data_IF_923996815281
#
_entry.id   IF_923996815281
#
_cell.length_a   1.000
_cell.length_b   1.000
_cell.length_c   1.000
_cell.angle_alpha   90.00
_cell.angle_beta   90.00
_cell.angle_gamma   90.00
#
_symmetry.space_group_name_H-M   'P 1'
#
loop_
_entity.id
_entity.type
_entity.pdbx_description
1 polymer ?
#
# COMPACT_ATOMS: atom_id res chain seq x y z
N UNK A 1 -6.56 15.38 -44.39
CA UNK A 1 -7.89 15.32 -43.78
C UNK A 1 -7.33 14.75 -42.16
N UNK A 2 -6.84 16.06 -41.38
CA UNK A 2 -6.40 16.06 -39.90
C UNK A 2 -7.65 15.25 -39.06
N UNK A 3 -7.31 13.90 -38.26
CA UNK A 3 -7.75 13.62 -37.66
C UNK A 3 -7.21 13.90 -36.14
N UNK A 4 -8.48 14.78 -35.71
CA UNK A 4 -8.36 15.24 -34.33
C UNK A 4 -8.51 13.76 -33.48
N UNK A 5 -7.68 13.82 -32.42
CA UNK A 5 -7.80 12.75 -31.17
C UNK A 5 -8.63 13.25 -30.15
N UNK A 6 -10.12 13.03 -30.12
CA UNK A 6 -10.91 13.30 -28.99
C UNK A 6 -10.88 13.14 -27.71
N UNK A 7 -9.57 13.13 -27.59
CA UNK A 7 -9.15 12.64 -25.84
C UNK A 7 -8.88 13.91 -24.74
N UNK A 8 -9.75 14.71 -24.88
CA UNK A 8 -9.91 15.55 -24.01
C UNK A 8 -11.32 16.34 -23.92
N UNK A 9 -12.00 15.81 -23.40
CA UNK A 9 -13.38 15.25 -22.45
C UNK A 9 -13.33 16.75 -21.58
N UNK A 10 -14.03 17.74 -21.83
CA UNK A 10 -14.28 18.63 -20.93
C UNK A 10 -15.11 18.56 -19.30
N UNK A 11 -14.06 17.96 -18.60
CA UNK A 11 -14.33 17.16 -16.95
C UNK A 11 -14.96 18.49 -16.78
N UNK A 12 -16.12 18.25 -16.50
CA UNK A 12 -17.14 19.06 -15.48
C UNK A 12 -17.01 18.41 -13.84
N UNK A 13 -15.67 19.40 -13.70
CA UNK A 13 -15.97 19.34 -12.03
C UNK A 13 -17.03 19.48 -11.25
N UNK A 14 -17.58 18.09 -11.12
CA UNK A 14 -18.71 17.70 -10.47
C UNK A 14 -17.98 17.85 -8.74
N UNK A 15 -17.95 18.89 -7.47
CA UNK A 15 -17.32 19.00 -6.84
C UNK A 15 -18.37 18.24 -5.91
N UNK A 16 -18.07 17.32 -5.89
CA UNK A 16 -18.67 15.92 -4.86
C UNK A 16 -18.76 16.76 -3.54
N UNK A 17 -19.16 16.97 -2.90
CA UNK A 17 -19.03 17.39 -1.34
C UNK A 17 -18.21 16.05 -0.45
N UNK A 18 -16.79 16.41 -0.42
CA UNK A 18 -15.89 15.04 0.53
C UNK A 18 -16.80 14.81 1.27
N UNK A 19 -17.07 13.37 1.62
CA UNK A 19 -17.71 12.74 2.43
C UNK A 19 -16.63 12.97 3.61
N UNK A 20 -16.79 13.86 4.63
CA UNK A 20 -15.68 13.59 5.61
C UNK A 20 -15.93 12.64 6.05
N UNK A 21 -15.10 11.72 6.06
CA UNK A 21 -14.45 10.97 7.22
C UNK A 21 -14.99 11.23 8.77
N UNK A 22 -15.36 11.29 9.73
CA UNK A 22 -15.35 12.07 10.62
C UNK A 22 -14.19 11.79 11.58
N UNK A 23 -13.16 12.66 11.30
CA UNK A 23 -11.88 12.07 12.07
C UNK A 23 -11.40 12.34 13.42
N UNK A 24 -12.53 11.63 14.08
CA UNK A 24 -12.29 11.30 15.86
C UNK A 24 -10.87 10.86 15.51
N UNK A 25 -9.32 10.87 15.91
CA UNK A 25 -8.31 10.29 15.77
C UNK A 25 -8.62 9.19 17.30
N UNK A 26 -8.44 7.75 17.21
CA UNK A 26 -8.46 7.35 18.40
C UNK A 26 -7.13 7.67 19.10
N UNK A 27 -7.50 7.32 20.34
CA UNK A 27 -6.59 8.12 21.62
C UNK A 27 -5.62 7.05 21.45
N UNK A 28 -4.46 7.11 22.33
CA UNK A 28 -3.14 6.49 22.69
C UNK A 28 -4.01 5.15 23.59
N UNK A 29 -5.18 5.15 24.35
CA UNK A 29 -5.52 4.52 25.12
C UNK A 29 -6.37 3.43 24.78
N UNK A 30 -7.11 3.96 23.06
CA UNK A 30 -7.86 3.39 21.93
C UNK A 30 -6.84 2.23 21.67
N UNK A 31 -5.22 3.12 21.25
CA UNK A 31 -4.58 2.82 20.11
C UNK A 31 -4.08 1.44 20.80
N UNK A 32 -3.95 1.20 22.36
CA UNK A 32 -3.36 0.45 23.30
C UNK A 32 -3.65 -0.89 23.46
N UNK A 33 -5.81 -0.39 23.47
CA UNK A 33 -5.93 -1.78 23.66
C UNK A 33 -6.48 -2.22 22.51
N UNK A 34 -6.29 -1.83 20.97
CA UNK A 34 -6.66 -2.56 19.74
C UNK A 34 -5.23 -3.24 19.28
N UNK A 35 -4.19 -2.86 20.04
CA UNK A 35 -3.09 -4.28 19.93
C UNK A 35 -2.96 -4.97 21.03
N UNK A 36 -3.43 -4.99 22.30
CA UNK A 36 -2.98 -5.43 23.35
C UNK A 36 -2.68 -6.70 22.97
N UNK A 37 -3.10 -7.55 22.31
CA UNK A 37 -2.71 -8.83 21.55
C UNK A 37 -1.05 -8.96 21.03
N UNK A 38 -0.38 -7.98 21.27
CA UNK A 38 0.71 -8.42 20.97
C UNK A 38 1.56 -8.55 22.02
N UNK A 39 2.68 -9.71 21.53
CA UNK A 39 3.99 -10.14 22.76
C UNK A 39 4.50 -8.92 23.45
N UNK A 40 4.51 -8.63 24.85
CA UNK A 40 4.96 -8.30 25.85
C UNK A 40 6.87 -8.51 26.01
N UNK A 41 6.79 -7.09 26.12
CA UNK A 41 8.33 -7.24 25.96
C UNK A 41 9.01 -6.58 24.20
N UNK A 42 8.21 -6.51 23.29
CA UNK A 42 9.15 -6.90 22.36
C UNK A 42 8.24 -5.82 21.49
N UNK A 43 9.35 -4.75 21.00
CA UNK A 43 8.54 -3.13 20.26
C UNK A 43 9.00 -3.45 18.52
N UNK A 44 7.70 -3.45 18.08
CA UNK A 44 7.37 -3.81 17.09
C UNK A 44 7.51 -1.94 16.41
N UNK A 45 8.52 -1.88 15.74
CA UNK A 45 8.93 -0.85 15.08
C UNK A 45 8.83 -0.73 13.43
N UNK A 46 8.63 -1.80 12.95
CA UNK A 46 8.79 -2.12 11.51
C UNK A 46 7.28 -2.18 11.08
N UNK A 47 6.73 -1.64 10.75
CA UNK A 47 4.95 -1.80 10.37
C UNK A 47 5.13 -1.87 8.77
N UNK A 48 6.09 -0.94 8.20
CA UNK A 48 6.42 -1.44 6.72
C UNK A 48 6.27 -2.63 6.05
N UNK A 49 6.61 -3.57 7.21
CA UNK A 49 6.66 -5.06 6.63
C UNK A 49 5.53 -6.15 7.26
N UNK A 50 5.76 -6.66 7.92
CA UNK A 50 4.23 -7.15 8.16
C UNK A 50 3.56 -6.93 9.65
N UNK A 51 2.77 -5.94 9.35
CA UNK A 51 2.18 -5.33 10.41
C UNK A 51 0.88 -6.01 10.91
N UNK A 52 0.24 -6.08 12.52
CA UNK A 52 -0.54 -6.66 12.70
C UNK A 52 -1.73 -6.14 12.49
N UNK A 53 -3.38 -6.48 12.51
CA UNK A 53 -4.72 -5.71 12.37
C UNK A 53 -4.49 -5.53 14.16
N UNK A 54 -5.54 -4.52 14.10
CA UNK A 54 -6.58 -3.60 15.36
C UNK A 54 -7.13 -5.39 15.35
N UNK A 55 -7.43 -5.66 16.94
CA UNK A 55 -8.18 -6.33 17.86
C UNK A 55 -9.61 -6.15 17.20
N UNK A 56 -10.03 -5.31 16.97
CA UNK A 56 -12.03 -5.22 16.30
C UNK A 56 -11.35 -5.55 15.01
N UNK A 57 -10.56 -5.30 14.33
CA UNK A 57 -10.32 -5.80 12.52
C UNK A 57 -10.65 -7.33 12.72
N UNK A 58 -9.79 -8.18 14.02
CA UNK A 58 -9.33 -9.50 13.97
C UNK A 58 -10.63 -10.30 14.38
N UNK A 59 -11.50 -9.72 15.62
CA UNK A 59 -12.79 -9.79 15.95
C UNK A 59 -13.64 -9.61 14.39
N UNK A 60 -13.79 -8.65 14.03
CA UNK A 60 -15.06 -8.74 12.72
C UNK A 60 -14.62 -9.85 11.43
N UNK A 61 -12.97 -10.08 11.66
CA UNK A 61 -12.79 -11.20 10.82
C UNK A 61 -13.05 -13.19 11.39
N UNK A 62 -13.48 -12.59 12.52
CA UNK A 62 -13.46 -14.07 13.10
C UNK A 62 -15.01 -14.53 13.19
N UNK A 63 -15.63 -13.21 13.52
CA UNK A 63 -17.12 -13.73 13.16
C UNK A 63 -17.71 -13.97 12.15
N UNK A 64 -16.94 -13.19 10.54
CA UNK A 64 -17.12 -13.23 8.99
C UNK A 64 -16.95 -14.76 8.66
N UNK A 65 -15.57 -15.73 9.66
CA UNK A 65 -15.22 -16.72 9.53
C UNK A 65 -16.18 -18.05 10.13
N UNK A 66 -16.50 -17.50 11.18
CA UNK A 66 -17.81 -18.60 11.74
C UNK A 66 -19.28 -18.75 11.41
N UNK A 67 -19.55 -17.23 10.98
CA UNK A 67 -20.95 -17.10 9.72
C UNK A 67 -20.65 -17.99 8.84
N UNK A 68 -19.62 -18.33 7.82
CA UNK A 68 -19.33 -18.98 6.80
C UNK A 68 -19.26 -20.73 7.30
N UNK A 69 -18.82 -21.04 8.16
CA UNK A 69 -18.80 -22.43 8.91
C UNK A 69 -20.35 -22.64 9.93
N UNK A 70 -21.00 -21.88 9.43
CA UNK A 70 -22.01 -22.56 10.48
C UNK A 70 -23.05 -22.64 9.26
N UNK A 71 -23.07 -22.25 8.23
CA UNK A 71 -23.58 -22.50 7.34
C UNK A 71 -23.48 -21.53 5.79
N UNK A 72 -22.50 -22.56 5.33
CA UNK A 72 -22.04 -21.91 4.27
C UNK A 72 -22.46 -21.39 2.29
N UNK A 73 -23.49 -22.25 2.41
CA UNK A 73 -24.19 -21.84 1.10
C UNK A 73 -24.97 -20.98 1.49
N UNK A 74 -26.25 -20.67 2.45
CA UNK A 74 -26.89 -19.57 2.61
C UNK A 74 -25.58 -17.88 2.78
N UNK A 75 -24.47 -18.79 3.73
CA UNK A 75 -23.20 -17.24 3.18
C UNK A 75 -22.59 -17.30 2.34
N UNK A 76 -22.76 -18.20 1.16
CA UNK A 76 -21.95 -17.88 -0.01
C UNK A 76 -23.32 -17.44 -1.33
N UNK A 77 -24.27 -17.59 -1.10
CA UNK A 77 -25.91 -16.92 -1.78
C UNK A 77 -26.36 -15.59 -1.37
N UNK A 78 -26.16 -15.61 -0.17
CA UNK A 78 -26.80 -14.43 0.58
C UNK A 78 -26.39 -13.36 1.39
N UNK A 79 -24.78 -13.99 2.01
CA UNK A 79 -24.33 -12.83 2.70
C UNK A 79 -23.29 -12.17 1.78
N UNK A 80 -22.05 -13.30 1.39
CA UNK A 80 -20.88 -12.69 0.55
C UNK A 80 -20.68 -11.70 -0.32
N UNK A 81 -21.82 -11.95 -1.05
CA UNK A 81 -21.70 -10.14 -2.45
C UNK A 81 -22.56 -9.47 -1.85
N UNK A 82 -23.10 -9.79 -0.82
CA UNK A 82 -23.44 -7.98 -0.15
C UNK A 82 -22.47 -7.68 0.66
N UNK A 83 -22.03 -7.85 1.21
CA UNK A 83 -20.48 -7.95 2.45
C UNK A 83 -19.32 -7.30 1.16
N UNK A 84 -19.06 -7.98 -0.20
CA UNK A 84 -18.09 -7.35 -1.09
C UNK A 84 -18.39 -6.16 -1.32
N UNK A 85 -19.75 -6.07 -2.01
CA UNK A 85 -20.59 -4.84 -2.43
C UNK A 85 -20.35 -3.33 -1.23
N UNK A 86 -20.71 -3.99 -0.08
CA UNK A 86 -20.50 -2.66 1.20
C UNK A 86 -19.28 -2.38 1.10
N UNK A 87 -18.26 -3.23 1.27
CA UNK A 87 -16.64 -2.71 0.97
C UNK A 87 -16.23 -2.05 0.12
N UNK A 88 -16.48 -2.49 -1.19
CA UNK A 88 -16.45 -1.89 -2.24
C UNK A 88 -16.69 -0.40 -2.39
N UNK A 89 -17.95 -0.05 -1.85
CA UNK A 89 -18.81 1.61 -1.83
C UNK A 89 -17.79 2.41 -0.98
N UNK A 90 -17.60 1.43 0.00
CA UNK A 90 -16.51 2.42 1.76
C UNK A 90 -15.25 2.85 0.59
N UNK A 91 -14.49 2.14 -0.10
CA UNK A 91 -13.05 2.30 -0.24
C UNK A 91 -13.24 3.01 -1.53
N UNK A 92 -14.51 2.99 -2.23
CA UNK A 92 -14.73 4.09 -3.28
C UNK A 92 -14.73 5.07 -2.69
N UNK A 93 -15.42 5.83 -1.72
CA UNK A 93 -15.33 6.83 -1.71
C UNK A 93 -14.02 7.56 -0.25
N UNK A 94 -13.52 6.57 0.10
CA UNK A 94 -12.12 6.24 0.70
C UNK A 94 -10.97 6.87 -0.15
N UNK A 95 -11.15 6.42 -1.69
CA UNK A 95 -9.89 5.99 -2.45
C UNK A 95 -10.37 7.84 -3.73
N UNK A 96 -11.93 8.03 -3.71
CA UNK A 96 -12.38 8.99 -4.22
C UNK A 96 -12.21 8.56 -5.62
N UNK A 97 -12.91 7.31 -5.74
CA UNK A 97 -13.30 6.89 -7.38
C UNK A 97 -14.80 7.20 -7.82
N UNK A 98 -15.04 7.19 -9.06
CA UNK A 98 -16.16 7.88 -9.87
C UNK A 98 -16.92 7.05 -9.30
N UNK A 99 -16.71 5.29 -9.47
CA UNK A 99 -17.82 4.49 -9.50
C UNK A 99 -17.27 3.60 -9.13
N UNK A 100 -18.45 2.45 -8.20
CA UNK A 100 -18.06 1.47 -7.71
C UNK A 100 -16.83 0.20 -8.54
N UNK A 101 -17.58 0.18 -9.26
CA UNK A 101 -17.07 -1.02 -10.59
C UNK A 101 -15.34 -0.35 -10.97
N UNK A 102 -14.86 1.18 -10.79
CA UNK A 102 -13.66 1.24 -10.71
C UNK A 102 -12.93 0.41 -9.51
N UNK A 103 -13.11 -0.30 -8.54
CA UNK A 103 -12.87 -0.75 -7.42
C UNK A 103 -12.77 -2.21 -7.78
N UNK A 104 -11.94 -2.97 -7.31
CA UNK A 104 -11.45 -4.57 -7.47
C UNK A 104 -10.60 -4.65 -6.10
N UNK A 105 -11.38 -6.03 -5.33
CA UNK A 105 -10.84 -6.64 -4.36
C UNK A 105 -9.66 -7.59 -4.69
N UNK A 106 -8.47 -7.09 -4.14
CA UNK A 106 -7.31 -7.90 -4.52
C UNK A 106 -6.63 -8.34 -3.16
N UNK A 107 -6.08 -9.66 -3.45
CA UNK A 107 -4.68 -10.31 -2.32
C UNK A 107 -4.02 -9.49 -1.49
N UNK A 108 -3.66 -8.70 -2.67
CA UNK A 108 -2.24 -7.75 -2.04
C UNK A 108 -1.95 -6.98 -3.11
N UNK A 109 -0.80 -5.77 -3.28
CA UNK A 109 -0.28 -5.05 -3.57
C UNK A 109 0.18 -5.61 -4.80
N UNK A 110 1.07 -6.63 -5.02
CA UNK A 110 1.93 -7.01 -5.90
C UNK A 110 0.61 -8.01 -7.23
N UNK A 111 -0.38 -8.66 -6.44
CA UNK A 111 -1.40 -9.58 -7.05
C UNK A 111 -2.16 -8.34 -8.22
N UNK A 112 -2.29 -7.12 -7.42
CA UNK A 112 -3.21 -5.59 -8.12
C UNK A 112 -1.96 -5.90 -9.57
N UNK A 113 -0.83 -5.70 -9.30
CA UNK A 113 0.40 -5.56 -10.34
C UNK A 113 0.29 -6.63 -11.94
N UNK A 114 0.46 -7.77 -10.91
CA UNK A 114 0.89 -8.78 -11.75
C UNK A 114 -0.79 -9.21 -12.90
N UNK A 115 -1.82 -8.29 -12.14
CA UNK A 115 -3.25 -8.40 -12.82
C UNK A 115 -2.99 -7.33 -14.51
N UNK A 116 -2.72 -6.29 -14.11
CA UNK A 116 -2.21 -5.16 -15.06
C UNK A 116 -1.46 -4.91 -15.78
N UNK A 117 -0.23 -5.51 -15.35
CA UNK A 117 1.27 -6.59 -16.56
C UNK A 117 0.11 -7.22 -17.43
N UNK A 118 0.01 -8.10 -17.01
CA UNK A 118 -0.82 -9.25 -17.83
C UNK A 118 -1.48 -8.85 -19.00
N UNK A 119 -2.21 -7.70 -18.45
CA UNK A 119 -2.82 -6.88 -19.22
C UNK A 119 -2.14 -6.08 -20.84
N UNK A 120 -1.48 -5.46 -19.80
CA UNK A 120 -0.40 -4.99 -20.83
C UNK A 120 0.38 -5.89 -21.70
N UNK A 121 1.27 -6.94 -21.19
CA UNK A 121 1.30 -7.84 -22.07
C UNK A 121 0.07 -8.34 -23.45
N UNK A 122 -0.81 -8.64 -22.82
CA UNK A 122 -1.64 -8.86 -24.06
C UNK A 122 -2.16 -7.89 -24.73
N UNK A 123 -1.99 -6.84 -24.51
CA UNK A 123 -2.02 -5.77 -25.67
C UNK A 123 -0.85 -5.31 -26.06
N UNK A 124 -0.11 -5.87 -26.17
CA UNK A 124 1.19 -5.52 -26.86
C UNK A 124 1.23 -6.97 -28.40
N UNK A 125 0.45 -7.93 -27.64
CA UNK A 125 0.48 -9.22 -28.74
C UNK A 125 -0.83 -8.74 -29.49
N UNK A 126 -1.72 -8.24 -29.38
CA UNK A 126 -2.73 -7.62 -29.66
C UNK A 126 -2.56 -6.64 -30.64
N UNK A 127 -1.00 -6.01 -30.71
CA UNK A 127 -0.97 -5.05 -31.44
C UNK A 127 -1.51 -3.63 -31.19
N UNK A 128 -2.11 -3.18 -30.07
CA UNK A 128 -2.67 -2.44 -29.53
C UNK A 128 -0.91 -0.76 -28.92
N UNK A 129 -0.30 -2.29 -28.61
CA UNK A 129 1.35 -0.79 -28.17
C UNK A 129 2.20 -1.54 -29.45
N UNK A 130 3.44 -0.96 -29.93
CA UNK A 130 4.65 -1.23 -30.86
C UNK A 130 5.69 -1.50 -30.14
N UNK A 131 6.58 -2.19 -30.70
CA UNK A 131 7.51 -3.26 -30.34
C UNK A 131 8.25 -1.47 -30.06
N UNK A 132 8.92 -1.82 -28.91
CA UNK A 132 10.11 -1.08 -28.15
C UNK A 132 9.23 0.49 -27.35
N UNK A 133 8.01 0.19 -27.05
CA UNK A 133 6.91 1.21 -26.72
C UNK A 133 7.95 0.71 -25.42
N UNK A 134 7.63 2.16 -24.65
CA UNK A 134 8.50 1.89 -23.51
C UNK A 134 8.08 1.76 -22.19
N UNK A 135 7.91 1.79 -20.81
CA UNK A 135 7.19 1.64 -20.14
C UNK A 135 8.36 2.25 -18.82
N UNK A 136 7.99 3.68 -18.23
CA UNK A 136 9.24 4.61 -17.26
C UNK A 136 8.54 3.79 -15.71
N UNK A 137 9.74 3.31 -15.41
CA UNK A 137 9.75 3.31 -14.11
C UNK A 137 10.04 3.95 -12.91
N UNK A 138 10.07 4.82 -11.98
CA UNK A 138 10.99 5.59 -10.80
C UNK A 138 11.89 4.24 -9.94
N UNK A 139 13.00 4.63 -10.42
CA UNK A 139 14.27 3.71 -9.71
C UNK A 139 13.79 3.43 -8.16
N UNK A 140 13.10 4.07 -7.20
CA UNK A 140 12.95 3.60 -5.85
C UNK A 140 11.71 3.01 -5.91
N UNK A 141 11.22 2.38 -6.93
CA UNK A 141 9.98 1.81 -7.07
C UNK A 141 10.19 0.12 -6.50
N UNK A 142 9.23 -0.56 -6.10
CA UNK A 142 9.42 -1.80 -4.87
C UNK A 142 9.61 -2.66 -5.97
N UNK A 143 10.89 -3.49 -5.36
CA UNK A 143 11.49 -4.24 -6.53
C UNK A 143 10.84 -5.15 -7.00
N UNK A 144 9.79 -6.17 -6.23
CA UNK A 144 8.33 -7.17 -6.79
C UNK A 144 8.33 -6.51 -8.19
N UNK A 145 7.70 -5.02 -7.95
CA UNK A 145 6.65 -4.99 -9.21
C UNK A 145 7.72 -4.06 -10.28
N UNK A 146 9.30 -3.47 -9.96
CA UNK A 146 10.43 -3.43 -11.18
C UNK A 146 10.08 -5.11 -11.72
N UNK A 147 10.58 -6.09 -11.18
CA UNK A 147 10.79 -7.43 -11.77
C UNK A 147 9.59 -7.48 -12.45
N UNK A 148 8.23 -7.53 -12.05
CA UNK A 148 7.67 -7.86 -12.48
C UNK A 148 7.43 -7.14 -14.19
N UNK A 149 7.12 -5.86 -13.98
CA UNK A 149 7.56 -4.62 -14.76
C UNK A 149 8.34 -5.40 -16.06
N UNK A 150 9.60 -5.74 -15.96
CA UNK A 150 10.93 -6.36 -17.14
C UNK A 150 10.34 -7.52 -17.11
N UNK A 151 9.91 -8.48 -16.10
CA UNK A 151 9.16 -9.47 -16.87
C UNK A 151 7.97 -9.61 -17.66
N UNK A 152 7.09 -8.52 -18.09
CA UNK A 152 5.65 -9.20 -18.62
C UNK A 152 6.20 -8.18 -19.52
N UNK A 153 6.42 -6.75 -20.18
CA UNK A 153 7.27 -5.94 -21.01
C UNK A 153 8.21 -6.40 -22.02
N UNK A 154 9.25 -6.80 -21.41
CA UNK A 154 10.02 -6.99 -22.13
C UNK A 154 9.74 -8.16 -23.01
N UNK A 155 9.26 -9.48 -22.64
CA UNK A 155 8.74 -10.13 -23.20
C UNK A 155 7.82 -10.36 -24.36
N UNK A 156 6.79 -9.12 -24.06
CA UNK A 156 5.88 -8.87 -25.39
C UNK A 156 6.56 -7.75 -26.14
N UNK A 157 8.16 -7.19 -26.35
CA UNK A 157 8.59 -6.72 -27.00
C UNK A 157 8.45 -5.38 -26.42
N UNK A 158 7.93 -4.92 -25.21
CA UNK A 158 8.32 -3.76 -25.38
C UNK A 158 9.76 -3.47 -24.35
N UNK A 159 9.47 -1.95 -23.89
CA UNK A 159 11.22 -1.43 -23.40
C UNK A 159 11.03 -0.98 -21.85
N UNK A 160 12.00 -0.83 -21.18
CA UNK A 160 11.88 -0.62 -19.42
C UNK A 160 12.43 0.22 -19.24
N UNK A 161 12.39 1.60 -19.00
CA UNK A 161 13.61 2.40 -18.31
C UNK A 161 12.91 3.04 -17.37
N UNK A 162 14.35 3.04 -16.09
CA UNK A 162 13.94 3.07 -14.89
C UNK A 162 14.74 4.94 -14.46
N UNK A 163 13.91 5.52 -13.89
CA UNK A 163 13.60 7.32 -13.52
C UNK A 163 14.33 7.32 -12.43
N UNK A 164 15.74 8.19 -12.45
CA UNK A 164 16.61 8.61 -11.28
C UNK A 164 15.39 9.65 -10.70
N UNK A 165 15.52 9.66 -9.14
CA UNK A 165 14.92 11.33 -8.67
C UNK A 165 16.06 11.89 -8.71
N UNK A 166 15.60 13.65 -9.34
CA UNK A 166 16.67 14.54 -8.93
C UNK A 166 17.25 14.31 -7.55
N UNK A 167 18.68 14.44 -7.51
CA UNK A 167 19.25 14.62 -6.22
C UNK A 167 19.77 13.04 -5.34
N UNK A 168 19.61 12.02 -5.75
CA UNK A 168 19.69 11.05 -5.36
C UNK A 168 20.28 10.01 -6.71
N UNK A 169 21.76 10.78 -7.22
CA UNK A 169 22.03 10.29 -7.74
C UNK A 169 23.44 8.92 -7.15
N UNK A 170 23.82 8.89 -6.28
CA UNK A 170 24.35 8.23 -5.51
C UNK A 170 23.82 7.16 -3.95
N UNK A 171 22.83 6.48 -3.87
CA UNK A 171 22.68 5.79 -2.70
C UNK A 171 22.95 6.56 -1.28
N UNK A 172 22.08 7.24 -0.64
CA UNK A 172 22.68 7.48 0.70
C UNK A 172 23.84 6.90 1.49
N UNK A 173 25.40 7.31 1.66
CA UNK A 173 26.29 6.47 1.84
C UNK A 173 26.66 7.22 3.51
N UNK A 174 26.68 6.53 4.37
CA UNK A 174 27.32 7.26 5.54
C UNK A 174 28.90 7.70 5.37
N UNK A 175 29.22 8.43 6.16
CA UNK A 175 30.81 9.22 6.17
C UNK A 175 31.86 7.82 6.24
N UNK A 176 31.61 6.85 6.70
CA UNK A 176 32.30 5.58 6.78
C UNK A 176 32.06 4.43 5.95
N UNK A 177 31.00 5.00 4.47
CA UNK A 177 30.14 3.87 3.47
C UNK A 177 29.68 2.65 3.99
N UNK A 178 29.33 2.74 5.22
CA UNK A 178 28.64 1.88 6.07
C UNK A 178 26.99 2.15 6.91
N UNK A 179 26.60 1.53 5.74
CA UNK A 179 24.71 1.95 6.22
C UNK A 179 24.70 0.24 7.31
N UNK A 180 24.62 0.61 8.67
CA UNK A 180 24.19 -0.59 9.59
C UNK A 180 22.81 -1.01 9.54
N UNK A 181 21.98 -0.12 9.20
CA UNK A 181 20.39 -0.56 9.28
C UNK A 181 19.78 0.14 8.66
N UNK A 182 18.74 -0.09 8.38
CA UNK A 182 17.21 0.83 7.94
C UNK A 182 16.32 0.68 8.63
N UNK A 183 15.68 2.14 8.85
CA UNK A 183 14.45 1.88 9.45
C UNK A 183 13.09 2.32 8.04
N UNK A 184 12.13 1.28 8.21
CA UNK A 184 11.22 1.65 7.00
C UNK A 184 9.60 2.32 7.59
N UNK A 185 9.70 3.44 7.16
CA UNK A 185 8.86 4.49 8.11
C UNK A 185 7.49 4.47 6.92
N UNK A 186 6.31 4.28 7.74
CA UNK A 186 5.12 4.67 6.61
C UNK A 186 4.41 6.04 6.64
N UNK A 187 4.55 6.28 5.29
CA UNK A 187 3.98 8.01 5.19
C UNK A 187 3.03 8.02 6.01
N UNK A 188 2.02 7.15 5.76
CA UNK A 188 0.81 7.77 6.69
C UNK A 188 1.38 7.58 8.20
N UNK A 189 2.04 7.62 8.71
CA UNK A 189 2.72 7.74 10.36
C UNK A 189 3.15 8.66 10.71
N UNK A 190 4.15 8.31 9.40
CA UNK A 190 5.36 9.84 9.57
C UNK A 190 5.57 10.67 8.49
N UNK A 191 4.19 11.46 8.01
CA UNK A 191 4.28 12.93 6.96
C UNK A 191 4.51 13.75 6.99
N UNK A 192 5.02 14.34 8.52
CA UNK A 192 5.61 15.71 8.75
C UNK A 192 7.10 15.75 8.84
N UNK A 193 7.99 16.95 8.47
CA UNK A 193 9.09 17.02 9.27
C UNK A 193 9.39 16.63 10.44
N UNK A 194 8.38 17.03 11.47
CA UNK A 194 8.44 16.74 12.61
C UNK A 194 8.96 15.38 13.23
N UNK A 195 7.81 14.59 12.68
CA UNK A 195 7.35 13.34 12.83
C UNK A 195 8.84 12.44 12.54
N UNK A 196 9.47 12.97 11.24
CA UNK A 196 11.04 12.17 11.18
C UNK A 196 11.92 12.41 11.96
N UNK A 197 11.89 13.95 12.42
CA UNK A 197 12.69 14.14 13.41
C UNK A 197 12.67 13.69 15.06
N UNK A 198 11.10 13.72 15.38
CA UNK A 198 11.09 12.75 16.87
C UNK A 198 11.46 11.31 16.38
N UNK A 199 11.13 10.27 14.89
CA UNK A 199 11.58 9.56 15.38
C UNK A 199 13.18 9.43 15.16
N UNK A 200 14.16 10.28 14.49
CA UNK A 200 15.51 10.50 14.26
C UNK A 200 16.33 10.41 16.14
N UNK A 201 15.38 11.38 16.65
CA UNK A 201 16.04 11.82 17.82
C UNK A 201 15.43 10.76 19.05
N UNK A 202 14.47 10.25 18.84
CA UNK A 202 14.13 8.50 19.66
C UNK A 202 15.21 7.73 19.40
N UNK A 203 15.81 7.32 18.13
CA UNK A 203 16.53 6.43 17.83
C UNK A 203 17.95 6.95 18.44
N UNK A 204 18.40 7.89 18.01
CA UNK A 204 19.40 8.61 18.71
C UNK A 204 19.86 8.62 20.13
N UNK A 205 18.86 8.64 20.58
CA UNK A 205 18.62 8.51 22.24
C UNK A 205 18.58 6.98 22.52
N UNK A 206 18.06 6.32 21.69
CA UNK A 206 18.17 4.18 22.58
C UNK A 206 19.25 3.99 21.81
N UNK A 207 20.51 4.96 20.86
CA UNK A 207 21.67 4.49 20.47
C UNK A 207 22.78 4.76 21.48
N UNK A 208 22.70 6.02 21.88
CA UNK A 208 23.51 7.05 22.73
C UNK A 208 23.50 6.22 24.04
N UNK A 209 22.63 5.46 24.26
CA UNK A 209 21.57 4.86 25.86
C UNK A 209 22.00 3.36 25.70
N UNK A 210 22.36 3.02 24.58
CA UNK A 210 23.40 1.88 24.44
C UNK A 210 21.93 0.90 24.59
N UNK A 211 21.06 1.14 24.58
CA UNK A 211 19.91 0.51 24.97
C UNK A 211 19.25 -0.80 23.73
N UNK A 212 19.39 -2.20 24.87
CA UNK A 212 19.77 -3.54 24.04
C UNK A 212 17.55 -3.77 23.74
N UNK A 213 17.14 -4.75 23.58
CA UNK A 213 15.85 -5.29 23.28
C UNK A 213 15.86 -5.99 24.30
N UNK A 214 16.82 -6.39 25.48
CA UNK A 214 16.28 -6.83 26.31
C UNK A 214 16.39 -6.04 27.61
N UNK A 215 16.87 -4.82 27.38
CA UNK A 215 16.07 -3.41 28.48
C UNK A 215 15.07 -3.19 28.63
N UNK A 216 13.87 -3.57 27.39
CA UNK A 216 12.71 -2.81 27.49
C UNK A 216 11.59 -3.75 28.08
N UNK A 217 11.42 -3.16 29.15
CA UNK A 217 10.79 -3.91 30.45
C UNK A 217 9.17 -4.96 29.94
N UNK A 218 8.92 -5.83 30.22
CA UNK A 218 8.07 -6.67 30.11
C UNK A 218 7.25 -6.69 30.86
N UNK A 219 6.23 -5.64 31.19
CA UNK A 219 4.92 -5.27 31.14
C UNK A 219 3.50 -5.54 30.86
#
# INVERSE_FOLDING_TARGET
>A
MEHEDPRNGESSHRSSKKSKIASRFISESEIRDQFSHHQPGVARINNGSFGSCPGSVLAAQRQWQLQFLRQPDNFYFNTLRNGIMASRKIIKDLINADHVDEVSLVDNATTAAAIVLQQIGRSFAEGKYEKNDTVLMLHCAFQAVKKSIQAYVTRAGGSVTEVVRDGEEEGVRDKDGVITGYARISHQIYNTLEDYEKFRDAINRLVEDGTTCKMLSVE
#
